data_IF_467705827191
#
_entry.id   IF_467705827191
#
_cell.length_a   1.000
_cell.length_b   1.000
_cell.length_c   1.000
_cell.angle_alpha   90.00
_cell.angle_beta   90.00
_cell.angle_gamma   90.00
#
_symmetry.space_group_name_H-M   'P 1'
#
loop_
_entity.id
_entity.type
_entity.pdbx_description
1 polymer ?
#
# COMPACT_ATOMS: atom_id res chain seq x y z
N UNK A 1 16.08 4.66 -7.06
CA UNK A 1 14.89 4.19 -6.51
C UNK A 1 13.82 4.85 -6.07
N UNK A 2 12.50 4.83 -7.12
CA UNK A 2 11.47 6.15 -6.87
C UNK A 2 10.23 5.11 -5.89
N UNK A 3 10.49 6.39 -4.81
CA UNK A 3 9.16 5.99 -3.76
C UNK A 3 7.94 6.13 -4.08
N UNK A 4 7.11 5.99 -4.02
CA UNK A 4 5.07 6.24 -4.10
C UNK A 4 4.93 5.98 -3.13
N UNK A 5 4.30 6.78 -1.65
CA UNK A 5 3.65 5.98 -0.80
C UNK A 5 2.43 6.15 -0.33
N UNK A 6 1.87 5.30 -0.38
CA UNK A 6 0.09 5.53 -0.07
C UNK A 6 -0.02 5.75 1.58
N UNK A 7 -0.51 6.42 2.19
CA UNK A 7 -0.55 6.67 3.19
C UNK A 7 -2.17 6.79 4.27
N UNK A 8 -2.71 6.25 4.78
CA UNK A 8 -3.74 6.17 5.55
C UNK A 8 -3.72 7.67 6.50
N UNK A 9 -4.76 7.95 6.33
CA UNK A 9 -5.51 9.62 7.67
C UNK A 9 -6.23 9.37 7.85
N UNK A 10 -6.68 8.59 8.00
CA UNK A 10 -8.15 8.35 8.83
C UNK A 10 -9.11 7.37 8.22
N UNK A 11 -10.05 6.74 9.07
CA UNK A 11 -11.44 5.85 8.56
C UNK A 11 -12.79 6.98 8.27
N UNK A 12 -13.15 6.72 7.61
CA UNK A 12 -14.30 7.23 6.74
C UNK A 12 -15.87 6.25 6.84
N UNK A 13 -17.02 6.76 6.39
CA UNK A 13 -18.24 5.72 6.30
C UNK A 13 -18.20 4.41 5.81
N UNK A 14 -17.26 3.40 5.37
CA UNK A 14 -17.51 1.97 4.43
C UNK A 14 -16.04 2.24 4.08
N UNK A 15 -15.08 3.78 4.15
CA UNK A 15 -13.54 2.75 3.57
C UNK A 15 -12.66 3.92 4.63
N UNK A 16 -11.36 4.41 3.78
CA UNK A 16 -10.81 5.24 4.30
C UNK A 16 -10.16 6.30 3.34
N UNK A 17 -9.99 7.19 4.20
CA UNK A 17 -9.08 8.57 4.00
C UNK A 17 -7.54 8.57 3.46
N UNK A 18 -6.88 8.64 2.81
CA UNK A 18 -5.41 8.66 2.70
C UNK A 18 -4.71 9.85 1.24
N UNK A 19 -3.74 9.60 1.62
CA UNK A 19 -2.80 10.55 0.66
C UNK A 19 -1.75 9.71 -0.15
N UNK A 20 -1.79 10.13 -1.25
CA UNK A 20 -1.01 9.26 -2.32
C UNK A 20 0.25 10.27 -2.47
N UNK A 21 1.63 9.81 -2.01
CA UNK A 21 2.54 10.57 -1.52
C UNK A 21 3.87 10.65 -2.98
N UNK A 22 4.03 11.36 -3.68
CA UNK A 22 5.31 11.04 -4.62
C UNK A 22 6.59 11.82 -3.97
N UNK A 23 7.57 10.84 -4.60
CA UNK A 23 9.07 11.20 -4.23
C UNK A 23 9.14 12.95 -4.79
N UNK A 24 8.35 13.40 -5.69
CA UNK A 24 8.38 15.15 -6.25
C UNK A 24 7.84 15.52 -5.09
N UNK A 25 7.77 15.26 -4.32
CA UNK A 25 6.66 16.20 -3.24
C UNK A 25 5.24 16.61 -2.95
N UNK A 26 4.75 15.47 -4.49
CA UNK A 26 3.16 16.34 -4.81
C UNK A 26 2.86 15.50 -3.61
N UNK A 27 1.81 15.68 -2.99
CA UNK A 27 0.53 14.60 -2.22
C UNK A 27 -0.83 15.07 -2.82
N UNK A 28 -1.51 13.93 -3.15
CA UNK A 28 -2.85 13.92 -3.34
C UNK A 28 -4.02 13.12 -2.50
N UNK A 29 -5.24 14.13 -2.10
CA UNK A 29 -6.23 12.77 -1.19
C UNK A 29 -6.88 12.05 -1.94
N UNK A 30 -6.55 11.20 -1.25
CA UNK A 30 -7.35 9.96 -2.13
C UNK A 30 -8.59 9.09 -1.02
N UNK A 31 -9.44 8.55 -1.35
CA UNK A 31 -10.27 7.94 -0.75
C UNK A 31 -10.32 6.35 -1.41
N UNK A 32 -9.55 5.31 -0.21
CA UNK A 32 -9.70 3.75 -0.53
C UNK A 32 -10.67 2.99 -0.29
N UNK A 33 -11.55 2.28 -0.25
CA UNK A 33 -12.53 1.16 0.17
C UNK A 33 -11.94 -0.46 -0.57
N UNK A 34 -12.31 -0.87 0.42
CA UNK A 34 -12.02 -2.77 -0.17
C UNK A 34 -13.24 -3.00 -1.12
N UNK A 35 -12.44 -3.11 -2.54
CA UNK A 35 -13.65 -3.14 -3.70
C UNK A 35 -13.88 -4.56 -3.58
N UNK A 36 -14.22 -5.27 -2.61
CA UNK A 36 -14.39 -6.50 -2.57
C UNK A 36 -15.60 -6.66 -1.26
N UNK A 37 -16.98 -6.76 -2.23
CA UNK A 37 -18.11 -7.42 -1.60
C UNK A 37 -17.64 -8.76 -0.27
N UNK A 38 -18.19 -8.58 1.03
CA UNK A 38 -17.98 -9.66 1.73
C UNK A 38 -18.21 -11.39 1.11
N UNK A 39 -19.21 -11.91 0.27
CA UNK A 39 -19.25 -12.80 -0.67
C UNK A 39 -18.29 -12.85 -1.60
N UNK A 40 -17.49 -11.89 -2.21
CA UNK A 40 -16.66 -12.04 -3.39
C UNK A 40 -15.11 -12.62 -2.42
N UNK A 41 -14.78 -11.88 -1.03
CA UNK A 41 -14.42 -12.28 -0.05
C UNK A 41 -14.38 -13.88 0.07
N UNK A 42 -15.11 -14.19 0.44
CA UNK A 42 -15.57 -15.52 0.67
C UNK A 42 -15.13 -16.92 -0.65
N UNK A 43 -15.71 -16.28 -1.72
CA UNK A 43 -15.55 -17.03 -2.86
C UNK A 43 -14.12 -16.77 -3.25
N UNK A 44 -13.66 -16.31 -2.79
CA UNK A 44 -11.86 -16.07 -3.01
C UNK A 44 -11.11 -16.90 -1.78
N UNK A 45 -11.70 -17.18 -0.87
CA UNK A 45 -10.96 -17.80 0.24
C UNK A 45 -11.53 -19.03 0.20
N UNK A 46 -12.76 -19.60 -0.89
CA UNK A 46 -12.93 -20.92 -0.83
C UNK A 46 -12.50 -21.53 -2.19
N UNK A 47 -11.95 -20.51 -3.10
CA UNK A 47 -10.85 -21.16 -4.17
C UNK A 47 -9.77 -21.13 -3.87
N UNK A 48 -8.88 -20.20 -2.97
CA UNK A 48 -7.74 -20.79 -2.81
C UNK A 48 -7.66 -22.06 -1.57
N UNK A 49 -8.47 -22.17 -0.45
CA UNK A 49 -8.50 -22.81 0.48
C UNK A 49 -8.95 -24.58 -0.06
N UNK A 50 -10.44 -24.40 -0.49
CA UNK A 50 -10.61 -25.64 -1.00
C UNK A 50 -10.60 -26.14 -2.31
N UNK A 51 -10.72 -25.30 -3.26
CA UNK A 51 -10.98 -25.61 -4.67
C UNK A 51 -9.48 -25.64 -5.25
N UNK A 52 -8.32 -25.13 -5.01
CA UNK A 52 -7.23 -25.13 -5.40
C UNK A 52 -6.72 -26.28 -4.73
N UNK A 53 -7.27 -26.94 -3.65
CA UNK A 53 -6.74 -28.58 -3.20
C UNK A 53 -7.53 -29.53 -3.73
N UNK A 54 -8.53 -29.59 -4.33
CA UNK A 54 -9.26 -30.58 -5.41
C UNK A 54 -10.00 -30.11 -6.50
N UNK A 55 -9.92 -29.75 -7.34
CA UNK A 55 -9.77 -28.91 -8.65
C UNK A 55 -10.57 -29.61 -9.83
N UNK A 56 -11.68 -29.69 -9.17
CA UNK A 56 -12.45 -30.70 -10.01
C UNK A 56 -13.90 -30.56 -10.13
N UNK A 57 -14.76 -30.28 -9.48
CA UNK A 57 -16.17 -29.70 -9.40
C UNK A 57 -15.64 -28.07 -9.41
N UNK A 58 -17.16 -27.51 -10.13
CA UNK A 58 -17.83 -25.88 -9.61
C UNK A 58 -16.18 -24.72 -10.22
N UNK A 59 -16.05 -25.43 -11.53
CA UNK A 59 -14.75 -24.78 -12.40
C UNK A 59 -15.23 -23.14 -12.59
N UNK A 60 -16.91 -23.27 -13.06
CA UNK A 60 -17.58 -21.61 -13.36
C UNK A 60 -17.38 -20.65 -12.11
N UNK A 61 -17.48 -21.29 -10.66
CA UNK A 61 -17.34 -20.57 -9.73
C UNK A 61 -15.81 -20.31 -9.34
N UNK A 62 -14.71 -21.24 -9.46
CA UNK A 62 -13.57 -20.93 -9.33
C UNK A 62 -13.10 -19.92 -10.77
N UNK A 63 -13.42 -20.26 -11.76
CA UNK A 63 -13.07 -18.87 -12.64
C UNK A 63 -13.37 -17.74 -12.32
N UNK A 64 -14.87 -17.91 -11.55
CA UNK A 64 -14.83 -16.55 -11.28
C UNK A 64 -14.71 -15.76 -10.17
N UNK A 65 -14.43 -15.98 -9.51
CA UNK A 65 -13.06 -16.05 -8.12
C UNK A 65 -11.75 -16.05 -8.77
N UNK A 66 -10.97 -16.38 -9.45
CA UNK A 66 -9.73 -16.33 -9.80
C UNK A 66 -9.83 -15.40 -10.75
N UNK A 67 -10.97 -14.95 -12.07
CA UNK A 67 -11.19 -13.46 -12.10
C UNK A 67 -10.93 -12.26 -11.25
N UNK A 68 -11.56 -12.53 -10.22
CA UNK A 68 -12.28 -10.99 -9.44
C UNK A 68 -11.09 -10.65 -8.71
N UNK A 69 -9.72 -11.55 -8.57
CA UNK A 69 -8.77 -10.38 -8.10
C UNK A 69 -8.04 -9.78 -9.36
N UNK A 70 -8.09 -9.98 -10.44
CA UNK A 70 -8.00 -8.71 -11.54
C UNK A 70 -9.00 -7.59 -11.07
N UNK A 71 -10.39 -7.85 -11.16
CA UNK A 71 -11.12 -6.97 -11.10
C UNK A 71 -10.94 -5.86 -9.99
N UNK A 72 -10.19 -6.93 -8.65
CA UNK A 72 -10.09 -5.90 -7.61
C UNK A 72 -9.11 -4.91 -7.39
N UNK A 73 -7.88 -5.81 -8.31
CA UNK A 73 -6.66 -4.78 -8.56
C UNK A 73 -7.17 -3.14 -9.53
N UNK A 74 -7.50 -3.91 -10.32
CA UNK A 74 -8.01 -2.69 -11.40
C UNK A 74 -9.03 -1.59 -11.22
N UNK A 75 -9.87 -2.25 -9.78
CA UNK A 75 -10.64 -1.27 -8.92
C UNK A 75 -9.93 -0.67 -7.72
N UNK A 76 -8.80 -1.20 -7.71
CA UNK A 76 -7.81 -0.24 -6.39
C UNK A 76 -7.23 0.83 -6.54
N UNK A 77 -6.91 0.26 -8.20
CA UNK A 77 -5.74 1.04 -8.93
C UNK A 77 -6.91 2.37 -9.59
N UNK A 78 -7.94 2.08 -9.72
CA UNK A 78 -8.88 3.48 -10.37
C UNK A 78 -9.02 4.29 -9.03
N UNK A 79 -8.96 3.72 -7.53
CA UNK A 79 -9.13 4.97 -6.53
C UNK A 79 -8.09 5.49 -6.12
N UNK A 80 -6.81 4.84 -6.28
CA UNK A 80 -5.65 5.29 -5.86
C UNK A 80 -5.00 6.16 -6.87
N UNK A 81 -5.04 6.06 -8.43
CA UNK A 81 -4.39 6.60 -9.06
C UNK A 81 -5.57 7.69 -10.10
N UNK A 82 -6.32 7.29 -10.42
CA UNK A 82 -7.70 7.86 -11.10
C UNK A 82 -8.38 8.58 -10.52
N UNK A 83 -8.66 8.81 -9.62
CA UNK A 83 -9.28 9.75 -8.24
C UNK A 83 -9.00 11.43 -8.39
N UNK A 84 -8.11 11.72 -8.97
CA UNK A 84 -6.78 12.95 -9.51
C UNK A 84 -6.14 13.29 -10.87
N UNK A 85 -6.53 13.97 -11.55
CA UNK A 85 -5.96 14.05 -13.08
C UNK A 85 -4.40 14.01 -12.74
N UNK A 86 -3.85 15.29 -11.67
CA UNK A 86 -2.49 15.56 -11.77
C UNK A 86 -2.05 14.25 -11.21
N UNK A 87 -2.33 13.57 -10.32
CA UNK A 87 -1.83 12.25 -9.50
C UNK A 87 -1.68 10.88 -10.58
N UNK A 88 -2.52 11.00 -11.99
CA UNK A 88 -2.80 10.02 -12.48
C UNK A 88 -1.22 10.38 -13.70
N UNK A 89 -1.21 11.79 -13.99
CA UNK A 89 -0.45 12.13 -15.01
C UNK A 89 1.49 11.76 -14.41
N UNK A 90 1.52 11.92 -12.92
CA UNK A 90 2.68 11.67 -12.32
C UNK A 90 2.41 10.54 -12.25
N UNK A 91 1.79 9.53 -11.82
CA UNK A 91 2.15 8.48 -12.11
C UNK A 91 2.53 7.44 -13.44
N UNK A 92 1.61 8.13 -14.48
CA UNK A 92 2.00 7.71 -15.51
C UNK A 92 3.82 7.70 -16.23
N UNK A 93 4.41 8.89 -15.78
CA UNK A 93 5.51 9.14 -15.50
C UNK A 93 6.65 7.78 -15.22
N UNK A 94 6.18 7.87 -13.88
CA UNK A 94 6.61 6.79 -13.14
C UNK A 94 6.66 5.49 -13.82
N UNK A 95 5.54 4.66 -14.27
CA UNK A 95 5.19 3.86 -15.17
C UNK A 95 6.12 3.62 -15.92
N UNK A 96 7.15 4.41 -16.79
CA UNK A 96 7.78 3.78 -17.54
C UNK A 96 9.33 3.62 -17.13
N UNK A 97 9.34 3.50 -15.57
CA UNK A 97 10.31 3.02 -14.73
C UNK A 97 9.72 1.78 -13.50
N UNK A 98 8.55 1.07 -13.83
CA UNK A 98 8.13 0.27 -12.80
C UNK A 98 9.34 -0.45 -12.02
N UNK A 99 10.42 -1.38 -12.55
CA UNK A 99 11.54 -1.86 -12.32
C UNK A 99 12.19 -1.16 -11.04
N UNK A 100 11.88 0.05 -10.70
CA UNK A 100 12.59 1.20 -10.04
C UNK A 100 11.84 1.55 -8.66
N UNK A 101 10.74 1.52 -8.93
CA UNK A 101 9.60 1.73 -8.03
C UNK A 101 9.20 0.95 -6.89
N UNK A 102 9.06 1.94 -5.68
CA UNK A 102 8.68 1.17 -4.73
C UNK A 102 7.40 1.83 -4.21
N UNK A 103 6.63 0.62 -4.14
CA UNK A 103 5.11 1.41 -3.55
C UNK A 103 5.13 0.75 -1.71
N UNK A 104 4.92 1.89 -1.17
CA UNK A 104 4.88 1.67 0.73
C UNK A 104 3.36 2.02 1.07
N UNK A 105 2.83 1.20 1.92
CA UNK A 105 1.62 1.63 2.40
C UNK A 105 1.77 1.46 3.35
N UNK A 106 1.56 2.48 3.73
CA UNK A 106 2.19 3.67 5.55
C UNK A 106 0.56 3.16 6.24
N UNK A 107 0.56 2.52 7.33
CA UNK A 107 -1.18 2.98 8.35
C UNK A 107 -0.80 2.34 9.02
N UNK A 108 -1.87 3.01 10.11
CA UNK A 108 -2.09 2.37 11.46
C UNK A 108 -2.97 1.47 11.42
N UNK A 109 -4.31 1.07 10.95
CA UNK A 109 -5.49 0.37 10.89
C UNK A 109 -4.90 -1.04 10.24
N UNK A 110 -5.05 -1.79 10.87
CA UNK A 110 -5.02 -3.48 10.67
C UNK A 110 -5.54 -3.86 9.31
N UNK A 111 -7.11 -3.12 8.85
CA UNK A 111 -7.99 -3.01 8.28
C UNK A 111 -7.65 -2.30 6.82
N UNK A 112 -7.06 -1.32 6.92
CA UNK A 112 -6.19 -0.56 5.85
C UNK A 112 -5.02 -1.51 5.10
N UNK A 113 -4.33 -2.30 6.67
CA UNK A 113 -3.13 -2.85 5.86
C UNK A 113 -3.92 -4.54 5.03
N UNK A 114 -5.27 -4.59 5.24
CA UNK A 114 -5.33 -6.12 5.32
C UNK A 114 -5.93 -6.06 3.26
N UNK A 115 -6.17 -4.66 3.04
CA UNK A 115 -6.43 -4.63 1.73
C UNK A 115 -5.40 -5.80 1.25
N UNK A 116 -5.65 -6.13 -0.48
CA UNK A 116 -5.05 -6.84 -1.24
C UNK A 116 -4.30 -6.11 -2.29
N UNK A 117 -3.00 -5.01 -1.56
CA UNK A 117 -2.12 -4.06 -2.49
C UNK A 117 -1.34 -4.73 -3.40
N UNK A 118 -1.03 -6.27 -3.10
CA UNK A 118 -0.35 -6.92 -4.06
C UNK A 118 -1.12 -7.04 -5.23
N UNK A 119 -2.57 -7.29 -5.47
CA UNK A 119 -3.11 -7.21 -6.12
C UNK A 119 -3.24 -5.82 -7.32
N UNK A 120 -3.18 -4.83 -6.54
CA UNK A 120 -2.78 -3.62 -7.17
C UNK A 120 -2.42 -3.66 -8.60
N UNK A 121 -3.04 -3.16 -9.78
CA UNK A 121 -2.87 -3.45 -11.06
C UNK A 121 -3.63 -2.37 -11.82
N UNK A 122 -2.51 -1.64 -12.69
CA UNK A 122 -3.23 -0.98 -14.23
C UNK A 122 -3.83 -1.52 -15.19
N UNK A 123 -5.08 -1.78 -15.47
CA UNK A 123 -5.37 -1.96 -16.59
C UNK A 123 -4.75 -1.80 -17.94
N UNK A 124 -4.22 -0.96 -18.38
CA UNK A 124 -3.42 -1.15 -19.28
C UNK A 124 -2.07 -1.67 -19.31
N UNK A 125 -2.04 -2.55 -17.86
CA UNK A 125 -0.98 -3.83 -17.60
C UNK A 125 -0.88 -4.71 -17.72
N UNK A 126 -0.15 -5.65 -18.11
CA UNK A 126 -0.15 -7.28 -18.46
C UNK A 126 -0.34 -7.69 -17.29
N UNK A 127 0.05 -7.42 -16.00
CA UNK A 127 0.28 -7.42 -14.91
C UNK A 127 0.29 -6.95 -13.21
N UNK A 128 -0.01 -7.28 -12.08
CA UNK A 128 -0.18 -6.87 -11.51
C UNK A 128 1.36 -6.48 -10.64
N UNK A 129 1.40 -4.91 -10.04
CA UNK A 129 2.50 -4.25 -9.56
C UNK A 129 3.32 -4.53 -8.80
N UNK A 130 2.68 -5.58 -7.73
CA UNK A 130 3.67 -7.18 -7.23
C UNK A 130 4.71 -7.82 -7.96
N UNK A 131 4.13 -8.30 -9.43
CA UNK A 131 5.86 -9.08 -10.14
C UNK A 131 6.19 -7.69 -10.59
N UNK A 132 6.33 -6.27 -11.41
CA UNK A 132 7.35 -5.19 -11.49
C UNK A 132 7.79 -4.10 -10.98
N UNK A 133 7.48 -4.32 -9.49
CA UNK A 133 7.77 -3.35 -8.10
C UNK A 133 7.51 -3.54 -7.03
N UNK A 134 8.27 -3.51 -5.91
CA UNK A 134 8.31 -3.66 -4.65
C UNK A 134 6.90 -2.56 -4.30
N UNK A 135 6.20 -3.38 -3.35
CA UNK A 135 4.73 -3.44 -2.32
C UNK A 135 6.03 -3.45 -1.14
N UNK A 136 5.76 -3.07 0.09
CA UNK A 136 6.15 -2.95 0.83
C UNK A 136 5.02 -2.49 2.14
N UNK A 137 4.94 -3.22 3.47
CA UNK A 137 4.09 -2.53 4.51
C UNK A 137 4.52 -1.84 5.35
N UNK A 138 4.36 -0.69 5.76
CA UNK A 138 5.21 -0.06 7.40
C UNK A 138 3.94 0.51 7.94
N UNK A 139 4.18 0.42 9.15
CA UNK A 139 3.46 1.08 10.25
C UNK A 139 3.60 2.98 10.50
N UNK A 140 2.78 3.93 10.40
CA UNK A 140 3.02 5.01 10.65
C UNK A 140 3.32 5.73 11.91
N UNK A 141 4.66 5.82 12.06
CA UNK A 141 4.68 6.29 13.54
C UNK A 141 4.71 7.70 13.59
N UNK A 142 3.92 7.97 14.25
CA UNK A 142 3.34 9.09 14.76
C UNK A 142 4.64 10.66 14.98
N UNK A 143 4.16 11.59 14.47
CA UNK A 143 5.37 12.80 13.97
C UNK A 143 5.89 13.01 15.54
N UNK A 144 4.58 13.26 16.77
CA UNK A 144 5.73 13.29 18.34
C UNK A 144 6.43 11.58 18.90
N UNK A 145 5.75 10.62 18.36
CA UNK A 145 7.19 9.39 18.48
C UNK A 145 8.33 9.88 17.96
N UNK A 146 8.42 10.34 16.75
CA UNK A 146 9.07 10.30 16.03
C UNK A 146 10.31 11.73 16.41
N UNK A 147 9.53 13.06 16.74
CA UNK A 147 10.33 13.72 17.44
C UNK A 147 11.26 13.60 18.74
N UNK A 148 10.47 12.41 19.53
CA UNK A 148 10.73 12.36 20.76
C UNK A 148 12.03 11.17 20.40
N UNK A 149 11.97 10.38 19.58
CA UNK A 149 12.99 9.52 19.44
C UNK A 149 14.42 10.62 18.86
N UNK A 150 14.15 11.24 18.01
CA UNK A 150 15.47 12.29 17.47
C UNK A 150 15.79 13.08 19.03
N UNK A 151 14.88 13.60 19.19
CA UNK A 151 15.61 14.80 20.46
C UNK A 151 16.00 13.56 21.74
N UNK A 152 15.72 12.42 22.17
CA UNK A 152 16.16 11.54 22.97
C UNK A 152 18.04 10.70 22.34
N UNK A 153 18.30 10.64 21.20
CA UNK A 153 19.00 10.07 20.31
C UNK A 153 19.79 11.36 20.43
N UNK A 154 19.61 12.28 20.33
CA UNK A 154 20.34 13.92 20.23
C UNK A 154 21.10 14.19 21.48
N UNK A 155 19.82 14.19 23.05
CA UNK A 155 20.85 14.06 24.04
C UNK A 155 21.32 13.34 24.41
N UNK A 156 21.31 11.36 24.59
CA UNK A 156 22.47 10.51 24.37
C UNK A 156 23.63 10.50 23.95
N UNK A 157 23.85 11.39 22.81
CA UNK A 157 25.29 11.79 22.16
C UNK A 157 25.71 12.80 22.91
N UNK A 158 24.99 14.03 23.60
CA UNK A 158 25.32 14.90 23.85
C UNK A 158 25.81 14.64 25.66
N UNK A 159 25.40 13.70 25.94
CA UNK A 159 26.02 13.14 27.24
C UNK A 159 27.24 12.76 27.31
N UNK A 160 27.67 12.30 26.32
CA UNK A 160 28.86 10.68 26.23
C UNK A 160 29.79 11.92 25.61
N UNK A 161 30.03 12.46 24.97
CA UNK A 161 30.81 13.87 24.95
C UNK A 161 31.45 14.64 25.89
N UNK A 162 30.61 14.99 27.35
CA UNK A 162 30.54 15.70 28.20
C UNK A 162 31.80 14.97 29.28
N UNK A 163 31.81 13.85 29.36
CA UNK A 163 32.76 12.64 30.15
C UNK A 163 33.85 12.73 29.86
N UNK A 164 34.44 12.80 28.27
CA UNK A 164 35.63 12.57 27.85
C UNK A 164 36.46 13.75 28.36
N UNK A 165 36.38 14.88 28.70
CA UNK A 165 37.07 15.96 28.88
C UNK A 165 37.52 16.69 30.22
N UNK A 166 37.80 15.25 31.24
CA UNK A 166 38.23 15.45 32.60
C UNK A 166 39.19 14.45 32.75
N UNK A 167 40.08 14.76 32.10
CA UNK A 167 41.40 13.77 32.92
C UNK A 167 43.03 14.76 32.24
N UNK A 168 43.08 15.28 33.53
CA UNK A 168 44.45 16.18 33.21
C UNK A 168 45.17 15.70 34.88
#
# INVERSE_FOLDING_TARGET
>A
MLVLTIREEGINDGGFTATLNFDSGNSYPITVTDPFTNQEEKDLEWYFEEWLVFPTLETDKAQKAANSVQNYGENLFKQVFQSNLNAYGEYRDLRKQLSQLQIIIESQSPEFQALHWEALKDPDLPRPFSIDCIISRREQVKAEEQINYLTKASIGYGIEKRVGKRQK
#
